data_IF_127687672984
#
_entry.id   IF_127687672984
#
_cell.length_a   1.000
_cell.length_b   1.000
_cell.length_c   1.000
_cell.angle_alpha   90.00
_cell.angle_beta   90.00
_cell.angle_gamma   90.00
#
_symmetry.space_group_name_H-M   'P 1'
#
loop_
_entity.id
_entity.type
_entity.pdbx_description
1 polymer ?
#
# COMPACT_ATOMS: atom_id res chain seq x y z
N UNK A 1 -45.90 -4.10 -43.89
CA UNK A 1 -45.32 -5.41 -43.91
C UNK A 1 -44.66 -5.94 -44.45
N UNK A 2 -43.65 -6.95 -44.32
CA UNK A 2 -44.01 -7.73 -43.18
C UNK A 2 -42.49 -8.40 -42.80
N UNK A 3 -41.90 -8.17 -41.01
CA UNK A 3 -41.04 -8.56 -40.64
C UNK A 3 -40.72 -9.90 -41.21
N UNK A 4 -39.62 -10.55 -41.04
CA UNK A 4 -38.86 -11.69 -40.86
C UNK A 4 -37.56 -11.91 -40.65
N UNK A 5 -37.32 -12.00 -38.82
CA UNK A 5 -36.42 -12.21 -38.26
C UNK A 5 -36.09 -13.73 -38.31
N UNK A 6 -34.67 -14.28 -38.39
CA UNK A 6 -34.05 -15.71 -38.54
C UNK A 6 -32.68 -15.43 -37.62
N UNK A 7 -33.37 -16.35 -36.63
CA UNK A 7 -32.16 -16.94 -35.38
C UNK A 7 -31.51 -18.21 -36.52
N UNK A 8 -30.03 -18.02 -36.07
CA UNK A 8 -28.94 -19.11 -36.27
C UNK A 8 -27.78 -19.78 -35.02
N UNK A 9 -28.47 -20.57 -34.09
CA UNK A 9 -27.92 -21.16 -33.06
C UNK A 9 -27.23 -22.23 -33.67
N UNK A 10 -25.75 -22.47 -33.45
CA UNK A 10 -25.47 -23.61 -33.58
C UNK A 10 -24.20 -23.69 -32.75
N UNK A 11 -24.09 -25.06 -32.03
CA UNK A 11 -24.01 -25.84 -30.98
C UNK A 11 -22.36 -26.21 -30.70
N UNK A 12 -22.32 -26.72 -29.18
CA UNK A 12 -20.95 -26.32 -28.43
C UNK A 12 -19.84 -27.63 -29.51
N UNK A 13 -18.63 -27.75 -29.30
CA UNK A 13 -17.76 -28.79 -29.00
C UNK A 13 -16.37 -28.26 -28.14
N UNK A 14 -16.75 -29.14 -27.11
CA UNK A 14 -15.11 -29.35 -25.91
C UNK A 14 -14.67 -29.87 -26.29
N UNK A 15 -13.26 -29.61 -26.42
CA UNK A 15 -12.36 -30.75 -25.80
C UNK A 15 -12.18 -30.60 -24.39
N UNK A 16 -11.87 -32.54 -23.47
CA UNK A 16 -11.74 -32.37 -22.47
C UNK A 16 -10.28 -32.79 -22.28
N UNK A 17 -9.99 -31.97 -21.16
CA UNK A 17 -8.63 -32.18 -20.68
C UNK A 17 -8.80 -31.93 -19.32
N UNK A 18 -8.84 -33.10 -17.88
CA UNK A 18 -8.76 -32.71 -17.16
C UNK A 18 -7.39 -32.28 -16.48
N UNK A 19 -7.40 -30.93 -16.27
CA UNK A 19 -6.02 -30.49 -14.77
C UNK A 19 -6.43 -30.24 -13.64
N UNK A 20 -6.09 -30.98 -12.65
CA UNK A 20 -6.93 -31.20 -11.45
C UNK A 20 -6.23 -29.41 -10.59
N UNK A 21 -7.04 -28.45 -9.83
CA UNK A 21 -6.57 -27.54 -9.46
C UNK A 21 -5.17 -28.02 -7.90
N UNK A 22 -4.01 -27.21 -8.05
CA UNK A 22 -3.57 -27.35 -7.03
C UNK A 22 -4.89 -27.30 -5.46
N UNK A 23 -4.42 -27.62 -4.48
CA UNK A 23 -5.44 -27.48 -3.62
C UNK A 23 -4.74 -26.66 -2.71
N UNK A 24 -5.30 -25.34 -2.64
CA UNK A 24 -4.50 -24.62 -2.13
C UNK A 24 -5.17 -24.54 -0.41
N UNK A 25 -4.30 -24.27 0.95
CA UNK A 25 -4.54 -24.36 2.27
C UNK A 25 -5.70 -23.20 2.53
N UNK A 26 -6.73 -23.87 2.88
CA UNK A 26 -7.76 -23.24 3.70
C UNK A 26 -7.53 -22.29 5.10
N UNK A 27 -6.70 -21.13 5.38
CA UNK A 27 -6.41 -20.56 6.23
C UNK A 27 -7.55 -19.59 6.56
N UNK A 28 -8.49 -20.27 7.09
CA UNK A 28 -9.34 -19.37 7.59
C UNK A 28 -9.64 -18.25 8.16
N UNK A 29 -9.13 -17.14 7.70
CA UNK A 29 -9.42 -15.94 8.68
C UNK A 29 -10.66 -15.57 9.60
N UNK A 30 -11.16 -15.41 10.76
CA UNK A 30 -11.82 -15.22 11.58
C UNK A 30 -13.08 -14.31 10.75
N UNK A 31 -14.31 -14.47 10.98
CA UNK A 31 -15.30 -14.21 10.25
C UNK A 31 -15.89 -12.74 10.79
N UNK A 32 -15.36 -12.34 12.03
CA UNK A 32 -15.40 -11.38 12.91
C UNK A 32 -15.06 -9.88 12.15
N UNK A 33 -14.25 -9.81 10.67
CA UNK A 33 -13.82 -8.65 10.26
C UNK A 33 -14.87 -8.60 8.99
N UNK A 34 -15.43 -8.62 8.84
CA UNK A 34 -16.32 -8.73 7.25
C UNK A 34 -17.59 -7.76 7.13
N UNK A 35 -16.80 -6.19 7.01
CA UNK A 35 -17.56 -4.86 7.40
C UNK A 35 -18.35 -4.65 6.03
N UNK A 36 -17.73 -5.41 4.69
CA UNK A 36 -17.83 -4.65 3.51
C UNK A 36 -18.20 -6.13 2.41
N UNK A 37 -19.17 -5.50 1.57
CA UNK A 37 -19.69 -7.17 0.57
C UNK A 37 -18.06 -7.29 -0.39
N UNK A 38 -17.58 -6.41 -0.31
CA UNK A 38 -16.06 -6.49 -1.33
C UNK A 38 -15.40 -7.78 -1.09
N UNK A 39 -14.87 -7.59 0.73
CA UNK A 39 -14.29 -8.99 1.24
C UNK A 39 -14.60 -10.20 1.18
N UNK A 40 -16.27 -10.14 1.77
CA UNK A 40 -16.91 -11.50 1.32
C UNK A 40 -17.16 -11.91 -0.19
N UNK A 41 -17.23 -11.30 -0.85
CA UNK A 41 -17.20 -11.51 -2.42
C UNK A 41 -15.55 -12.30 -2.79
N UNK A 42 -14.61 -11.91 -2.33
CA UNK A 42 -13.08 -12.08 -2.51
C UNK A 42 -13.25 -13.79 -1.30
N UNK A 43 -13.91 -13.86 -0.29
CA UNK A 43 -13.48 -14.98 0.46
C UNK A 43 -14.67 -16.02 -0.04
N UNK A 44 -15.63 -15.63 -0.48
CA UNK A 44 -16.08 -16.72 -1.56
C UNK A 44 -15.69 -17.27 -2.61
N UNK A 45 -14.55 -16.93 -3.35
CA UNK A 45 -14.37 -17.15 -4.78
C UNK A 45 -14.91 -16.21 -5.39
N UNK A 46 -16.21 -15.49 -5.50
CA UNK A 46 -17.59 -15.30 -6.44
C UNK A 46 -16.91 -13.68 -6.79
N UNK A 47 -15.67 -13.22 -6.56
CA UNK A 47 -15.14 -11.65 -7.43
C UNK A 47 -14.81 -12.45 -8.57
N UNK A 48 -14.40 -11.17 -9.08
CA UNK A 48 -13.86 -11.57 -10.66
C UNK A 48 -12.33 -12.04 -10.71
N UNK A 49 -11.75 -12.67 -11.31
CA UNK A 49 -10.24 -13.09 -10.87
C UNK A 49 -9.32 -12.07 -11.14
N UNK A 50 -9.27 -10.59 -11.68
CA UNK A 50 -8.35 -9.70 -11.71
C UNK A 50 -8.63 -8.84 -10.45
N UNK A 51 -9.82 -9.33 -9.60
CA UNK A 51 -10.02 -8.62 -8.60
C UNK A 51 -9.27 -9.43 -7.64
N UNK A 52 -9.45 -10.21 -7.03
CA UNK A 52 -8.94 -11.35 -6.61
C UNK A 52 -7.41 -11.80 -6.57
N UNK A 53 -6.70 -11.44 -7.67
CA UNK A 53 -5.20 -11.35 -7.70
C UNK A 53 -5.20 -9.57 -6.92
N UNK A 54 -5.90 -9.12 -7.59
CA UNK A 54 -5.45 -7.58 -6.85
C UNK A 54 -5.59 -7.67 -5.62
N UNK A 55 -5.77 -8.32 -4.64
CA UNK A 55 -7.11 -8.30 -3.63
C UNK A 55 -5.73 -9.02 -2.55
N UNK A 56 -5.33 -10.22 -3.35
CA UNK A 56 -4.44 -11.11 -3.11
C UNK A 56 -3.12 -10.48 -3.10
N UNK A 57 -2.94 -9.77 -3.60
CA UNK A 57 -1.13 -8.57 -3.63
C UNK A 57 -1.42 -7.74 -2.45
N UNK A 58 -2.30 -7.29 -2.53
CA UNK A 58 -2.78 -6.00 -1.44
C UNK A 58 -2.90 -6.53 -0.09
N UNK A 59 -2.98 -7.60 0.39
CA UNK A 59 -3.02 -8.55 1.60
C UNK A 59 -1.86 -8.95 2.08
N UNK A 60 -1.20 -9.52 0.98
CA UNK A 60 0.61 -10.06 1.07
C UNK A 60 1.55 -8.82 1.69
N UNK A 61 1.12 -7.27 0.89
CA UNK A 61 2.26 -6.50 1.48
C UNK A 61 1.61 -6.14 2.42
N UNK A 62 0.50 -5.46 2.71
CA UNK A 62 -0.07 -5.06 4.00
C UNK A 62 0.49 -6.55 5.26
N UNK A 63 0.72 -7.54 5.22
CA UNK A 63 0.66 -8.97 6.06
C UNK A 63 2.33 -8.21 6.10
N UNK A 64 3.27 -8.41 5.19
CA UNK A 64 4.89 -8.14 5.11
C UNK A 64 4.98 -6.36 5.63
N UNK A 65 3.90 -5.73 5.78
CA UNK A 65 4.51 -4.13 6.38
C UNK A 65 4.03 -4.72 7.92
N UNK A 66 3.19 -5.08 8.05
CA UNK A 66 2.67 -5.50 9.45
C UNK A 66 3.54 -5.70 10.59
N UNK A 67 4.46 -7.27 9.59
CA UNK A 67 4.89 -8.00 10.20
C UNK A 67 6.64 -7.73 10.73
N UNK A 68 6.87 -6.61 9.65
CA UNK A 68 7.95 -5.74 10.07
C UNK A 68 7.58 -4.83 11.00
N UNK A 69 6.76 -4.35 11.52
CA UNK A 69 6.57 -3.45 12.55
C UNK A 69 6.46 -4.04 13.96
N UNK A 70 5.73 -5.35 14.10
CA UNK A 70 5.55 -6.23 15.37
C UNK A 70 6.79 -7.04 16.08
N UNK A 71 8.32 -6.57 15.63
CA UNK A 71 9.55 -6.78 15.90
C UNK A 71 9.70 -5.49 16.92
N UNK A 72 9.37 -5.90 18.26
CA UNK A 72 10.35 -5.43 19.21
C UNK A 72 11.41 -6.22 19.64
N UNK A 73 12.54 -5.20 19.89
CA UNK A 73 14.08 -6.12 20.12
C UNK A 73 13.56 -6.75 22.27
N UNK A 74 12.90 -7.50 21.51
CA UNK A 74 12.92 -8.29 23.28
C UNK A 74 14.16 -9.47 22.97
N UNK A 75 15.09 -10.12 23.77
CA UNK A 75 16.06 -11.29 23.87
C UNK A 75 14.54 -12.21 24.06
N UNK A 76 14.22 -13.02 23.01
CA UNK A 76 14.03 -14.62 22.67
C UNK A 76 12.45 -14.01 22.67
N UNK A 77 12.54 -14.44 20.81
CA UNK A 77 11.22 -14.54 20.28
C UNK A 77 11.29 -14.94 19.14
N UNK A 78 10.01 -15.54 18.79
CA UNK A 78 10.58 -16.70 17.38
C UNK A 78 10.45 -16.14 16.45
N UNK A 79 11.03 -17.23 15.40
CA UNK A 79 11.24 -16.90 13.97
C UNK A 79 10.09 -17.21 13.32
N UNK A 80 9.29 -16.24 12.72
CA UNK A 80 8.34 -16.36 11.98
C UNK A 80 8.99 -15.99 10.56
N UNK A 81 8.31 -16.99 9.95
CA UNK A 81 9.28 -17.22 7.94
C UNK A 81 8.86 -15.23 7.18
N UNK A 82 9.47 -14.86 7.13
CA UNK A 82 9.28 -13.35 6.62
C UNK A 82 10.11 -13.93 4.88
N UNK A 83 9.29 -13.99 4.41
CA UNK A 83 10.23 -14.45 3.05
C UNK A 83 12.00 -13.86 3.19
N UNK A 84 12.77 -15.22 2.72
CA UNK A 84 14.28 -14.54 3.35
C UNK A 84 14.80 -13.52 2.14
N UNK A 85 14.07 -12.84 1.39
CA UNK A 85 14.59 -12.03 0.52
C UNK A 85 14.31 -10.61 1.10
N UNK A 86 13.61 -10.14 2.09
CA UNK A 86 13.58 -8.76 2.79
C UNK A 86 14.35 -9.77 4.24
N UNK A 87 15.92 -9.28 3.99
CA UNK A 87 16.69 -9.80 5.12
C UNK A 87 16.27 -9.04 6.47
N UNK A 88 17.08 -9.91 7.40
CA UNK A 88 16.65 -9.67 8.76
C UNK A 88 16.40 -8.50 9.39
N UNK A 89 15.78 -7.80 9.12
CA UNK A 89 15.60 -6.39 9.83
C UNK A 89 15.65 -6.20 11.28
N UNK A 90 16.53 -6.58 12.03
CA UNK A 90 16.83 -6.06 13.44
C UNK A 90 16.12 -5.32 13.76
N UNK A 91 14.52 -5.11 14.03
CA UNK A 91 14.49 -3.98 15.56
C UNK A 91 14.00 -2.56 15.09
N UNK A 92 13.61 -1.89 14.06
CA UNK A 92 12.91 -1.33 13.74
C UNK A 92 11.99 -1.58 12.39
N UNK A 93 10.21 -1.18 12.08
CA UNK A 93 9.27 -1.03 11.41
C UNK A 93 10.75 -0.48 9.96
N UNK A 94 10.61 -0.90 8.69
CA UNK A 94 10.69 -0.73 7.75
C UNK A 94 10.36 1.09 7.31
N UNK A 95 11.25 1.57 6.69
CA UNK A 95 11.36 3.18 6.35
C UNK A 95 10.46 3.02 4.97
N UNK A 96 9.64 3.76 4.36
CA UNK A 96 9.48 4.28 3.04
C UNK A 96 10.58 4.08 2.26
N UNK A 97 11.75 4.63 3.02
CA UNK A 97 12.72 4.95 1.60
C UNK A 97 13.36 3.60 1.71
N UNK A 98 13.51 3.07 2.81
CA UNK A 98 14.25 1.74 2.86
C UNK A 98 13.78 0.78 2.00
N UNK A 99 12.20 0.76 1.69
CA UNK A 99 11.38 -0.17 0.75
C UNK A 99 11.93 0.55 -0.53
N UNK A 100 11.58 2.15 -1.24
CA UNK A 100 11.77 2.19 -2.15
C UNK A 100 12.91 1.83 -2.72
N UNK A 101 13.88 2.22 -1.98
CA UNK A 101 15.14 1.39 -2.28
C UNK A 101 15.61 -0.06 -2.63
N UNK A 102 15.27 -0.38 -1.71
CA UNK A 102 15.09 -2.16 -2.03
C UNK A 102 14.25 -2.66 -3.21
N UNK A 103 13.12 -1.88 -3.78
CA UNK A 103 12.45 -2.13 -4.37
C UNK A 103 13.05 -1.90 -5.62
N UNK A 104 13.67 -1.01 -6.27
CA UNK A 104 14.42 -0.43 -7.11
C UNK A 104 15.91 -0.70 -7.42
N UNK A 105 16.43 -1.27 -6.48
CA UNK A 105 17.49 -2.53 -6.32
C UNK A 105 17.24 -3.08 -7.15
N UNK A 106 16.17 -4.34 -6.68
CA UNK A 106 15.56 -5.69 -7.02
C UNK A 106 15.51 -5.80 -8.26
N UNK A 107 14.34 -4.46 -8.98
CA UNK A 107 13.83 -4.40 -10.29
C UNK A 107 15.68 -4.03 -11.29
N UNK A 108 16.48 -3.62 -10.97
CA UNK A 108 17.49 -3.89 -11.60
C UNK A 108 18.48 -4.76 -11.43
N UNK A 109 18.86 -5.39 -10.63
CA UNK A 109 19.28 -6.84 -10.45
C UNK A 109 18.27 -8.04 -11.44
N UNK A 110 16.87 -7.85 -11.31
CA UNK A 110 16.07 -8.28 -11.82
C UNK A 110 16.16 -8.25 -13.56
N UNK A 111 16.61 -7.41 -14.33
CA UNK A 111 16.48 -7.08 -15.62
C UNK A 111 15.13 -6.09 -15.83
N UNK A 112 14.59 -6.16 -14.84
CA UNK A 112 12.97 -5.75 -15.17
C UNK A 112 12.20 -7.16 -14.94
N UNK A 113 12.80 -7.73 -14.71
CA UNK A 113 11.55 -9.25 -14.70
C UNK A 113 11.23 -8.93 -13.25
N UNK A 114 9.85 -8.26 -13.33
CA UNK A 114 9.08 -8.15 -11.80
C UNK A 114 8.41 -9.70 -11.48
N UNK A 115 9.00 -10.75 -10.91
CA UNK A 115 8.35 -11.63 -10.49
C UNK A 115 7.01 -11.15 -9.64
N UNK A 116 6.10 -11.71 -9.54
CA UNK A 116 4.63 -10.86 -9.33
C UNK A 116 4.81 -10.89 -7.42
N UNK A 117 5.92 -10.01 -6.55
CA UNK A 117 5.96 -9.53 -5.53
C UNK A 117 5.48 -8.27 -5.53
N UNK A 118 4.50 -8.48 -4.40
CA UNK A 118 3.73 -6.64 -4.27
C UNK A 118 4.69 -5.68 -4.28
N UNK A 119 5.94 -5.43 -4.91
CA UNK A 119 6.56 -4.36 -4.37
C UNK A 119 6.03 -3.27 -3.83
N UNK A 120 5.39 -2.48 -5.42
CA UNK A 120 4.73 -1.18 -5.03
C UNK A 120 3.80 -1.47 -4.06
N UNK A 121 3.20 -2.47 -3.93
CA UNK A 121 1.76 -2.12 -2.42
C UNK A 121 2.40 -1.81 -1.24
N UNK A 122 3.44 -2.28 -1.51
CA UNK A 122 4.37 -2.26 0.08
C UNK A 122 4.68 -1.01 0.21
N UNK A 123 5.59 -0.72 -0.93
CA UNK A 123 5.88 0.82 -0.76
C UNK A 123 4.72 2.18 -0.51
N UNK A 124 3.66 1.75 -1.44
CA UNK A 124 2.45 2.49 -1.26
C UNK A 124 1.91 2.80 0.31
N UNK A 125 1.88 1.51 0.88
CA UNK A 125 0.87 1.14 2.20
C UNK A 125 2.29 1.79 3.06
N UNK A 126 3.81 1.64 3.27
CA UNK A 126 4.39 2.56 3.75
C UNK A 126 4.14 3.89 3.64
N UNK A 127 4.15 4.56 2.80
CA UNK A 127 4.01 6.02 2.27
C UNK A 127 2.56 6.31 3.08
N UNK A 128 2.03 5.73 2.42
CA UNK A 128 -0.25 5.98 3.56
C UNK A 128 0.37 6.04 4.95
N UNK A 129 1.12 5.11 5.31
CA UNK A 129 0.94 4.89 7.00
C UNK A 129 1.86 6.27 7.28
N UNK A 130 3.08 6.45 6.72
CA UNK A 130 4.54 7.16 7.10
C UNK A 130 3.56 8.79 6.66
N UNK A 131 2.91 9.13 5.95
CA UNK A 131 1.82 10.53 6.06
C UNK A 131 1.14 10.45 6.73
N UNK A 132 0.26 9.66 7.03
CA UNK A 132 -0.98 9.68 7.40
C UNK A 132 -1.64 10.92 8.83
N UNK A 133 -0.54 11.56 9.50
CA UNK A 133 -0.75 12.60 10.88
C UNK A 133 0.04 13.83 10.26
N UNK A 134 0.52 13.98 9.08
CA UNK A 134 1.45 14.70 8.72
C UNK A 134 0.48 15.85 7.20
N UNK A 135 -0.38 15.18 7.12
CA UNK A 135 -1.46 15.64 5.77
C UNK A 135 -3.09 15.49 6.27
N UNK A 136 -3.75 16.19 5.60
CA UNK A 136 -4.98 15.84 5.73
C UNK A 136 -5.50 14.49 5.54
N UNK A 137 -5.42 14.26 4.33
CA UNK A 137 -6.08 12.95 3.72
C UNK A 137 -4.87 12.13 2.86
N UNK A 138 -4.38 10.83 2.66
CA UNK A 138 -3.95 10.34 2.02
C UNK A 138 -4.06 8.62 2.02
N UNK A 139 -4.32 8.46 0.92
CA UNK A 139 -5.25 7.08 0.30
C UNK A 139 -4.91 6.53 -1.43
N UNK A 140 -4.74 5.44 -1.38
CA UNK A 140 -4.71 4.88 -2.86
C UNK A 140 -5.68 4.93 -3.67
N UNK A 141 -6.13 5.87 -5.02
CA UNK A 141 -7.18 5.59 -6.00
C UNK A 141 -7.81 4.48 -5.70
N UNK A 142 -9.15 4.40 -6.00
CA UNK A 142 -9.63 3.25 -6.21
C UNK A 142 -10.48 3.55 -7.76
N UNK A 143 -10.61 5.04 -8.41
CA UNK A 143 -10.90 5.53 -9.76
C UNK A 143 -9.45 5.39 -10.56
N UNK A 144 -8.69 4.92 -10.59
CA UNK A 144 -7.68 4.76 -11.42
C UNK A 144 -6.22 3.75 -11.10
N UNK A 145 -5.72 3.28 -12.34
CA UNK A 145 -5.65 2.00 -12.14
C UNK A 145 -4.24 1.41 -10.96
N UNK A 146 -4.56 0.45 -10.51
CA UNK A 146 -3.74 -0.01 -9.50
C UNK A 146 -3.44 -1.49 -10.10
N UNK A 147 -2.09 -1.45 -10.73
CA UNK A 147 -1.42 -2.66 -11.51
C UNK A 147 0.04 -3.19 -10.88
N UNK A 148 0.65 -3.32 -11.19
CA UNK A 148 2.29 -4.01 -10.15
C UNK A 148 3.73 -3.43 -11.52
N UNK A 149 3.46 -2.28 -12.12
CA UNK A 149 4.25 -1.34 -11.88
C UNK A 149 3.41 0.06 -12.17
N UNK A 150 2.53 0.17 -11.35
CA UNK A 150 1.90 1.14 -11.43
C UNK A 150 0.61 1.35 -10.31
N UNK A 151 1.29 2.23 -9.31
CA UNK A 151 -0.20 2.67 -8.49
C UNK A 151 -0.42 4.25 -8.41
N UNK A 152 -1.55 4.83 -8.38
CA UNK A 152 -2.42 5.70 -8.10
C UNK A 152 -2.46 6.56 -6.29
N UNK A 153 -1.76 7.50 -5.60
CA UNK A 153 -1.94 7.79 -4.48
C UNK A 153 -2.57 9.43 -4.46
N UNK A 154 -3.47 9.36 -4.01
CA UNK A 154 -3.98 10.38 -3.77
C UNK A 154 -3.62 11.28 -2.75
N UNK A 155 -3.40 12.79 -2.32
CA UNK A 155 -3.20 13.12 -0.85
C UNK A 155 -3.73 14.61 -1.04
N UNK A 156 -3.97 14.82 0.18
CA UNK A 156 -4.65 16.54 0.72
C UNK A 156 -3.70 16.78 1.54
N UNK A 157 -2.89 17.65 1.25
CA UNK A 157 -2.10 18.53 1.60
C UNK A 157 -2.36 18.96 2.96
N UNK A 158 -1.82 19.81 4.23
CA UNK A 158 -2.26 20.74 5.09
C UNK A 158 -2.64 21.92 4.53
N UNK A 159 -2.28 22.09 3.99
CA UNK A 159 -2.54 23.65 3.17
C UNK A 159 -3.70 23.29 1.86
N UNK A 160 -4.72 22.25 2.45
CA UNK A 160 -6.08 21.70 1.79
C UNK A 160 -5.54 21.97 -0.01
N UNK A 161 -4.55 21.41 -0.42
CA UNK A 161 -4.33 21.06 -1.70
C UNK A 161 -4.13 20.07 -1.68
N UNK A 162 -5.26 19.09 -3.15
CA UNK A 162 -5.53 17.93 -3.70
C UNK A 162 -4.10 17.77 -4.47
N UNK A 163 -3.76 16.65 -4.72
CA UNK A 163 -2.93 15.94 -6.04
C UNK A 163 -2.82 14.71 -5.66
N UNK A 164 -2.77 13.83 -6.64
CA UNK A 164 -2.37 12.54 -7.02
C UNK A 164 -1.28 12.07 -7.56
N UNK A 165 -0.78 11.33 -7.21
CA UNK A 165 0.39 10.27 -7.42
C UNK A 165 0.82 9.39 -8.03
N UNK A 166 1.64 9.62 -8.97
CA UNK A 166 1.91 8.28 -9.57
C UNK A 166 3.13 7.38 -8.59
N UNK A 167 3.23 6.23 -8.47
CA UNK A 167 4.18 5.86 -8.07
C UNK A 167 4.42 4.41 -9.37
N UNK A 168 5.50 4.50 -9.36
CA UNK A 168 6.25 3.44 -10.37
C UNK A 168 8.00 2.99 -10.06
N UNK A 169 8.11 2.03 -10.33
CA UNK A 169 9.74 1.50 -10.19
C UNK A 169 10.64 2.55 -10.63
N UNK A 170 10.40 4.08 -11.80
CA UNK A 170 11.32 4.81 -11.73
C UNK A 170 10.98 5.78 -10.28
N UNK A 171 10.38 5.96 -9.44
CA UNK A 171 9.90 6.65 -8.26
C UNK A 171 8.77 7.13 -8.18
N UNK A 172 8.37 8.45 -7.60
CA UNK A 172 7.30 8.73 -7.01
C UNK A 172 7.00 10.20 -7.78
N UNK A 173 6.26 10.81 -8.77
CA UNK A 173 5.83 11.51 -9.32
C UNK A 173 4.26 12.23 -8.93
N UNK A 174 4.20 13.67 -9.00
CA UNK A 174 2.87 14.26 -8.96
C UNK A 174 2.14 14.00 -10.70
N UNK A 175 1.45 12.86 -10.57
CA UNK A 175 0.51 12.84 -11.92
C UNK A 175 -0.70 14.10 -11.99
N UNK A 176 -1.01 14.71 -11.26
CA UNK A 176 -1.93 15.65 -11.06
C UNK A 176 -2.34 16.58 -10.07
N UNK A 177 -2.65 18.14 -10.13
CA UNK A 177 -3.52 18.62 -8.85
C UNK A 177 -4.63 18.54 -8.75
N UNK A 178 -5.26 17.69 -8.80
CA UNK A 178 -6.56 17.25 -8.56
C UNK A 178 -6.75 16.05 -7.84
N UNK A 179 -7.78 15.55 -7.24
CA UNK A 179 -7.83 14.38 -7.02
C UNK A 179 -8.44 12.90 -7.58
N UNK A 180 -7.81 11.91 -7.99
CA UNK A 180 -8.40 11.03 -9.08
C UNK A 180 -8.07 11.16 -10.38
N UNK A 181 -7.47 12.11 -10.63
CA UNK A 181 -6.88 12.59 -12.03
C UNK A 181 -5.48 12.46 -12.68
N UNK A 182 -5.32 12.22 -13.62
CA UNK A 182 -3.73 11.50 -14.30
C UNK A 182 -3.86 12.73 -15.33
N UNK A 183 -4.32 14.11 -14.98
CA UNK A 183 -3.92 15.51 -16.23
C UNK A 183 -3.11 16.04 -15.27
N UNK A 184 -2.00 16.21 -15.76
CA UNK A 184 -1.05 16.79 -15.22
C UNK A 184 -1.31 18.60 -15.95
N UNK A 185 -0.72 19.36 -15.07
CA UNK A 185 -0.79 20.72 -15.36
C UNK A 185 0.67 21.09 -16.21
N UNK A 186 -0.22 21.36 -17.54
CA UNK A 186 0.87 21.92 -18.85
C UNK A 186 1.45 23.31 -18.52
N UNK A 187 1.14 24.26 -17.41
CA UNK A 187 1.10 25.43 -16.46
C UNK A 187 2.44 25.02 -15.79
N UNK A 188 2.78 24.18 -15.23
CA UNK A 188 3.90 23.04 -14.57
C UNK A 188 4.32 21.86 -14.69
N UNK A 189 4.53 22.02 -16.04
CA UNK A 189 5.40 20.82 -16.57
C UNK A 189 6.86 19.82 -15.69
N UNK A 190 7.49 20.82 -15.27
CA UNK A 190 8.75 20.71 -14.65
C UNK A 190 8.17 20.16 -12.81
N UNK A 191 7.40 19.87 -12.47
CA UNK A 191 6.53 19.33 -11.36
C UNK A 191 5.82 18.24 -11.70
N UNK A 192 5.39 18.11 -13.09
CA UNK A 192 4.77 17.24 -13.38
C UNK A 192 5.52 16.10 -14.35
N UNK A 193 6.91 16.47 -14.40
CA UNK A 193 7.74 15.20 -15.34
C UNK A 193 8.60 14.94 -14.33
N UNK A 194 8.96 15.40 -12.91
CA UNK A 194 9.90 15.05 -11.91
C UNK A 194 9.55 13.81 -11.12
N UNK A 195 10.87 12.54 -11.30
CA UNK A 195 10.32 11.98 -10.53
C UNK A 195 11.19 11.49 -8.77
N UNK A 196 10.89 11.63 -7.80
CA UNK A 196 11.03 11.79 -6.55
C UNK A 196 11.16 10.34 -6.46
N UNK A 197 12.37 10.21 -4.90
CA UNK A 197 12.78 8.80 -4.62
C UNK A 197 12.10 8.64 -4.09
N UNK A 198 11.51 9.15 -2.72
CA UNK A 198 10.40 8.80 -1.66
C UNK A 198 9.15 9.74 -1.96
N UNK A 199 8.66 9.12 -1.18
CA UNK A 199 7.34 10.26 -0.70
C UNK A 199 7.63 11.78 -0.24
N UNK A 200 8.70 11.78 0.56
CA UNK A 200 8.84 12.61 1.93
C UNK A 200 9.79 13.54 0.63
N UNK A 201 10.32 13.55 -0.53
CA UNK A 201 11.17 14.56 -1.27
C UNK A 201 9.61 14.92 -2.26
N UNK A 202 8.68 14.69 -2.65
CA UNK A 202 7.17 14.70 -2.85
C UNK A 202 7.05 16.03 -1.84
N UNK A 203 6.27 15.69 -0.55
CA UNK A 203 5.90 16.21 0.17
C UNK A 203 6.74 17.45 0.11
N UNK A 204 7.72 17.80 0.38
CA UNK A 204 9.04 19.05 0.51
C UNK A 204 8.64 20.16 -0.77
N UNK A 205 8.21 18.88 -1.73
CA UNK A 205 7.83 20.43 -3.22
C UNK A 205 6.69 20.76 -2.79
N UNK A 206 5.62 19.82 -2.54
CA UNK A 206 3.87 20.18 -2.74
C UNK A 206 3.63 20.73 -1.40
N UNK A 207 4.32 20.72 0.01
CA UNK A 207 3.84 20.84 0.92
C UNK A 207 4.53 21.30 1.82
N UNK A 208 5.05 22.43 1.80
CA UNK A 208 6.02 23.70 2.93
C UNK A 208 5.43 23.64 4.79
N UNK A 209 3.84 23.10 4.56
CA UNK A 209 3.85 23.02 6.11
C UNK A 209 3.61 21.48 6.59
N UNK A 210 4.04 20.93 5.63
CA UNK A 210 4.02 18.93 6.50
C UNK A 210 5.34 19.03 7.24
N UNK A 211 6.31 19.50 6.87
CA UNK A 211 7.38 19.11 8.47
C UNK A 211 7.54 19.65 9.72
N UNK A 212 6.50 21.13 9.97
CA UNK A 212 5.89 21.75 10.77
C UNK A 212 5.20 20.97 11.74
N UNK A 213 3.98 20.14 10.55
CA UNK A 213 2.98 19.21 11.25
C UNK A 213 3.47 17.85 11.58
N UNK A 214 4.20 17.47 11.21
CA UNK A 214 5.62 16.51 11.77
C UNK A 214 5.68 16.75 13.09
N UNK A 215 6.54 17.93 12.55
CA UNK A 215 7.62 18.17 14.53
C UNK A 215 6.54 18.49 15.34
N UNK A 216 5.22 18.76 15.19
CA UNK A 216 4.08 19.15 16.00
C UNK A 216 3.54 17.80 16.59
N UNK A 217 3.32 16.64 15.43
CA UNK A 217 3.04 15.85 15.76
C UNK A 217 4.12 14.76 16.50
N UNK A 218 5.19 14.85 16.52
CA UNK A 218 6.34 14.49 17.25
C UNK A 218 6.24 14.90 18.46
N UNK A 219 6.38 16.00 18.87
CA UNK A 219 6.72 16.68 20.11
C UNK A 219 5.34 16.25 20.87
N UNK A 220 3.90 16.20 20.51
CA UNK A 220 2.94 15.86 21.29
C UNK A 220 2.95 14.06 21.48
N UNK A 221 3.36 13.75 20.41
CA UNK A 221 4.10 12.03 21.07
C UNK A 221 4.92 11.97 22.01
N UNK A 222 6.19 12.65 22.11
CA UNK A 222 6.73 12.90 23.32
C UNK A 222 6.47 13.20 24.28
N UNK A 223 6.03 14.39 24.51
CA UNK A 223 4.95 14.90 25.70
C UNK A 223 4.10 13.28 26.60
N UNK A 224 3.31 12.95 26.09
CA UNK A 224 2.29 11.65 26.02
C UNK A 224 3.14 10.74 26.81
N UNK A 225 4.72 10.39 26.08
CA UNK A 225 5.50 9.29 27.15
C UNK A 225 6.02 9.92 27.93
N UNK A 226 6.59 11.33 27.96
CA UNK A 226 7.01 11.59 29.19
C UNK A 226 5.84 11.46 30.40
N UNK A 227 4.45 11.73 30.16
CA UNK A 227 3.32 11.98 31.06
C UNK A 227 3.48 10.16 31.52
N UNK A 228 3.71 9.18 30.48
CA UNK A 228 3.08 7.59 30.58
C UNK A 228 4.01 7.46 31.56
N UNK A 229 5.83 7.62 31.55
CA UNK A 229 6.68 7.45 32.15
C UNK A 229 6.45 7.65 33.53
N UNK A 230 6.04 9.36 33.67
CA UNK A 230 6.22 9.84 35.36
C UNK A 230 4.83 9.09 35.78
N UNK A 231 4.06 8.38 35.59
CA UNK A 231 2.43 8.16 35.83
C UNK A 231 3.20 6.76 36.84
N UNK A 232 4.00 6.07 35.89
CA UNK A 232 4.28 4.41 36.08
C UNK A 232 5.14 4.48 37.25
N UNK A 233 6.38 5.53 37.10
CA UNK A 233 7.28 6.05 38.22
C UNK A 233 6.34 6.03 39.63
N UNK A 234 5.03 7.19 39.42
CA UNK A 234 4.37 7.50 41.17
C UNK A 234 3.66 6.43 41.32
N UNK A 235 3.06 5.51 40.55
CA UNK A 235 2.45 4.44 41.00
C UNK A 235 3.31 3.10 41.32
N UNK A 236 4.31 3.15 41.39
CA UNK A 236 5.13 2.52 41.85
C UNK A 236 5.87 2.79 43.38
N UNK A 237 6.18 4.04 43.27
CA UNK A 237 6.53 5.08 44.52
C UNK A 237 5.25 5.02 46.12
N UNK A 238 3.77 4.64 45.27
CA UNK A 238 3.00 5.20 45.94
C UNK A 238 1.64 3.47 46.09
N UNK A 239 2.46 2.57 45.59
CA UNK A 239 1.62 1.41 45.59
C UNK A 239 2.32 0.40 46.85
N UNK A 240 1.73 0.93 47.95
CA UNK A 240 1.84 -0.52 48.97
C UNK A 240 0.60 -0.06 50.01
#
# INVERSE_FOLDING_TARGET
MDRSEALCGCTQKLPTSMAHPPDLPMTGTPISSLTNANALADSLGVSPMYRQVDSARWQVAAQLYQSSRAQSPTPGGVKLHVPSSYGSVTGTPLASEDIAFMNRKRFHESMGAAENEGHLELEAIAAVHELSNNVLSIYVSEMLPRTADLIFVNVKTVEDHAFTLELTMKGWRVASTHTDSMNGDYMNVALHTKYFNNVREVMNEISPGHSKKFEECLCRRLELLQKKKIRKTNSIKYGK
#
